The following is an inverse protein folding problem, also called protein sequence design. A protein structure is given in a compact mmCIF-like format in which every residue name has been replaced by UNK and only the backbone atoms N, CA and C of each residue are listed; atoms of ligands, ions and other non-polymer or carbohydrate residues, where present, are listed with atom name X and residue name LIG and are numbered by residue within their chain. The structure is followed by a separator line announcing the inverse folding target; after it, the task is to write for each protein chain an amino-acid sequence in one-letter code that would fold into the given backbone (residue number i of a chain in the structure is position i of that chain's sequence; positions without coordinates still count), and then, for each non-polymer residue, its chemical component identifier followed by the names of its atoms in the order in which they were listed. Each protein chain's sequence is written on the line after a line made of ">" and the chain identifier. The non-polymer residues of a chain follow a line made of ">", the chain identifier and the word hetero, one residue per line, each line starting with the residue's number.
data_IF_631579516861
#
_entry.id   IF_631579516861
#
_cell.length_a   1.000
_cell.length_b   1.000
_cell.length_c   1.000
_cell.angle_alpha   90.00
_cell.angle_beta   90.00
_cell.angle_gamma   90.00
#
_symmetry.space_group_name_H-M   'P 1'
#
loop_
_entity.id
_entity.type
_entity.pdbx_description
1 polymer ?
#
# COMPACT_ATOMS: atom_id res chain seq x y z
N UNK A 1 -13.51 -2.87 8.01
CA UNK A 1 -11.95 -2.24 9.44
C UNK A 1 -10.98 -1.55 8.71
N UNK A 2 -10.08 -0.51 8.81
CA UNK A 2 -9.10 0.02 8.75
C UNK A 2 -8.70 -1.17 8.66
N UNK A 3 -8.04 -1.99 9.69
CA UNK A 3 -7.30 -2.92 10.28
C UNK A 3 -7.26 -3.87 9.26
N UNK A 4 -8.28 -4.15 8.72
CA UNK A 4 -8.78 -5.29 8.07
C UNK A 4 -7.51 -5.09 6.41
N UNK A 5 -8.43 -3.33 6.14
CA UNK A 5 -7.89 -2.82 4.70
C UNK A 5 -6.69 -2.83 4.82
N UNK A 6 -5.79 -2.17 5.79
CA UNK A 6 -4.08 -2.30 6.22
C UNK A 6 -3.38 -4.14 5.70
N UNK A 7 -4.56 -5.09 6.32
CA UNK A 7 -3.89 -6.31 6.53
C UNK A 7 -3.86 -7.01 5.10
N UNK A 8 -4.83 -6.91 4.17
CA UNK A 8 -4.88 -7.75 3.05
C UNK A 8 -3.58 -7.35 2.08
N UNK A 9 -3.17 -5.65 2.06
CA UNK A 9 -2.53 -5.70 1.17
C UNK A 9 -1.02 -6.09 1.52
N UNK A 10 -0.43 -5.88 2.96
CA UNK A 10 0.12 -6.73 3.75
C UNK A 10 0.58 -8.38 3.16
N UNK A 11 -0.54 -8.91 3.36
CA UNK A 11 -0.43 -10.22 2.55
C UNK A 11 0.29 -10.92 1.84
N UNK A 12 -0.91 -10.11 0.71
CA UNK A 12 -0.40 -9.74 -1.09
C UNK A 12 1.19 -9.53 -1.11
N UNK A 13 1.63 -8.85 -0.27
CA UNK A 13 3.06 -8.36 -0.35
C UNK A 13 3.97 -9.40 0.12
N UNK A 14 3.84 -9.45 1.31
CA UNK A 14 4.57 -10.97 1.42
C UNK A 14 4.15 -12.50 0.92
N UNK A 15 3.22 -12.75 0.43
CA UNK A 15 2.97 -13.60 -0.98
C UNK A 15 3.63 -13.15 -2.43
N UNK A 16 4.10 -12.15 -2.70
CA UNK A 16 4.57 -11.67 -3.75
C UNK A 16 5.83 -11.72 -3.25
N UNK A 17 6.45 -11.23 -2.33
CA UNK A 17 7.60 -11.38 -2.06
C UNK A 17 8.43 -13.09 -1.95
N UNK A 18 7.45 -13.91 -1.31
CA UNK A 18 7.98 -15.22 -1.71
C UNK A 18 8.00 -15.70 -2.79
N UNK A 19 7.11 -15.23 -4.21
CA UNK A 19 7.06 -15.45 -5.29
C UNK A 19 8.52 -14.95 -6.08
N UNK A 20 8.44 -13.84 -5.43
CA UNK A 20 9.97 -13.77 -5.94
C UNK A 20 11.22 -13.99 -5.94
N UNK A 21 11.09 -14.74 -4.63
CA UNK A 21 12.39 -15.27 -4.17
C UNK A 21 12.56 -16.85 -4.98
N UNK A 22 11.16 -17.14 -5.30
CA UNK A 22 10.72 -18.61 -5.49
C UNK A 22 11.34 -18.13 -7.25
N UNK A 23 11.26 -17.52 -8.13
CA UNK A 23 11.63 -17.29 -9.32
C UNK A 23 13.35 -16.99 -9.38
N UNK A 24 14.00 -16.15 -8.29
CA UNK A 24 15.30 -15.93 -8.33
C UNK A 24 15.91 -17.29 -8.20
N UNK A 25 15.24 -18.18 -7.08
CA UNK A 25 16.14 -19.48 -7.14
C UNK A 25 16.06 -20.41 -8.10
N UNK A 26 14.48 -20.08 -9.07
CA UNK A 26 14.65 -21.15 -10.37
C UNK A 26 15.73 -20.26 -11.59
N UNK A 27 15.81 -19.09 -11.40
CA UNK A 27 17.05 -18.40 -12.41
C UNK A 27 18.53 -18.70 -11.69
N UNK A 28 18.73 -18.82 -10.66
CA UNK A 28 20.20 -19.90 -9.99
C UNK A 28 20.21 -20.84 -10.44
N UNK A 29 19.28 -21.65 -10.08
CA UNK A 29 19.71 -23.33 -9.97
C UNK A 29 19.31 -23.68 -11.64
N UNK A 30 19.07 -22.68 -12.64
CA UNK A 30 19.35 -22.65 -14.13
C UNK A 30 20.49 -22.57 -14.59
N UNK A 31 21.45 -21.73 -13.79
CA UNK A 31 22.35 -20.70 -14.41
C UNK A 31 22.33 -19.66 -15.10
N UNK A 32 21.26 -19.12 -15.07
CA UNK A 32 20.24 -18.16 -15.58
C UNK A 32 20.63 -16.85 -14.73
N UNK A 33 21.07 -15.35 -15.77
CA UNK A 33 20.77 -14.04 -14.90
C UNK A 33 19.70 -13.63 -14.68
N UNK A 34 19.40 -12.64 -14.01
CA UNK A 34 18.58 -12.11 -13.70
C UNK A 34 18.78 -10.49 -14.49
N UNK A 35 17.97 -9.86 -15.33
CA UNK A 35 18.16 -8.96 -15.94
C UNK A 35 18.08 -7.71 -14.77
N UNK A 36 19.28 -6.81 -15.22
CA UNK A 36 19.80 -5.44 -14.48
C UNK A 36 19.01 -4.69 -15.03
N UNK A 37 19.19 -3.83 -14.27
CA UNK A 37 17.98 -2.29 -13.99
C UNK A 37 18.56 -2.18 -15.66
N UNK A 38 19.46 -2.03 -16.15
CA UNK A 38 19.83 -1.18 -17.37
C UNK A 38 19.95 -2.28 -18.67
N UNK A 39 19.17 -3.83 -18.73
CA UNK A 39 19.09 -4.91 -19.58
C UNK A 39 18.03 -4.06 -20.79
N UNK A 40 18.09 -4.13 -22.09
CA UNK A 40 17.47 -4.11 -23.09
C UNK A 40 15.54 -4.11 -22.73
N UNK A 41 15.22 -5.75 -22.48
CA UNK A 41 14.11 -6.18 -21.98
C UNK A 41 13.73 -5.38 -20.97
N UNK A 42 14.52 -4.88 -20.01
CA UNK A 42 13.88 -4.45 -18.35
C UNK A 42 13.60 -3.21 -18.46
N UNK A 43 14.25 -2.29 -19.29
CA UNK A 43 14.06 -1.05 -20.10
C UNK A 43 12.31 -1.27 -20.79
N UNK A 44 12.11 -2.23 -21.56
CA UNK A 44 11.11 -1.72 -22.69
C UNK A 44 9.84 -2.65 -21.66
N UNK A 45 10.28 -3.26 -20.40
CA UNK A 45 9.19 -3.48 -19.32
C UNK A 45 8.72 -2.91 -18.93
N UNK A 46 9.59 -1.92 -18.15
CA UNK A 46 8.67 -0.62 -17.28
C UNK A 46 8.27 0.41 -18.05
N UNK A 47 8.94 0.32 -19.84
CA UNK A 47 8.01 1.48 -20.53
C UNK A 47 6.49 0.53 -20.83
N UNK A 48 6.25 -0.13 -21.43
CA UNK A 48 4.88 -0.87 -21.26
C UNK A 48 3.93 -1.21 -19.97
N UNK A 49 4.51 -1.02 -18.87
CA UNK A 49 3.69 -1.02 -17.00
C UNK A 49 3.34 0.59 -16.91
N UNK A 50 4.37 1.41 -17.98
CA UNK A 50 3.76 2.78 -17.59
C UNK A 50 2.85 3.04 -18.35
N UNK A 51 2.34 2.48 -19.68
CA UNK A 51 1.01 2.36 -20.42
C UNK A 51 -0.02 2.64 -20.11
N UNK A 52 -0.98 3.74 -19.98
CA UNK A 52 -2.65 3.24 -19.60
C UNK A 52 -3.10 1.97 -20.11
N UNK A 53 -4.09 0.72 -19.29
CA UNK A 53 -4.60 0.10 -19.86
C UNK A 53 -4.15 -1.26 -20.24
N UNK A 54 -2.96 -1.25 -19.17
CA UNK A 54 -1.94 -2.31 -19.62
C UNK A 54 -2.72 -3.49 -19.32
N UNK A 55 -2.94 -4.83 -19.80
CA UNK A 55 -3.42 -6.00 -19.33
C UNK A 55 -2.37 -7.16 -19.51
N UNK A 56 -3.16 -8.19 -19.28
CA UNK A 56 -2.13 -9.91 -19.35
C UNK A 56 -1.44 -9.93 -20.98
N UNK A 57 -2.53 -9.42 -22.30
CA UNK A 57 -1.93 -9.55 -23.27
C UNK A 57 -1.36 -8.64 -23.38
N UNK A 58 -0.84 -7.60 -23.03
CA UNK A 58 0.64 -6.91 -23.14
C UNK A 58 1.88 -7.22 -22.43
N UNK A 59 1.89 -8.19 -22.05
CA UNK A 59 3.35 -8.41 -21.34
C UNK A 59 3.04 -10.37 -21.66
N UNK A 60 1.98 -10.77 -22.91
CA UNK A 60 1.79 -12.10 -22.73
C UNK A 60 2.81 -13.18 -23.76
N UNK A 61 3.36 -12.16 -24.58
CA UNK A 61 4.57 -12.59 -25.46
C UNK A 61 5.72 -13.08 -24.10
N UNK A 62 6.15 -12.28 -23.55
CA UNK A 62 7.11 -12.19 -22.14
C UNK A 62 6.72 -13.56 -21.64
N UNK A 63 5.77 -13.31 -20.80
CA UNK A 63 5.55 -14.36 -20.07
C UNK A 63 5.04 -15.81 -20.28
N UNK A 64 4.11 -16.12 -21.36
CA UNK A 64 4.12 -17.22 -22.66
C UNK A 64 5.57 -17.74 -23.18
N UNK A 65 6.23 -17.01 -22.82
CA UNK A 65 8.13 -17.01 -23.79
C UNK A 65 8.52 -18.91 -23.75
N UNK A 66 8.89 -19.25 -24.82
CA UNK A 66 9.46 -20.86 -24.68
C UNK A 66 10.52 -20.65 -23.94
N UNK A 67 11.64 -19.64 -23.70
CA UNK A 67 12.89 -19.42 -23.60
C UNK A 67 12.36 -19.13 -21.78
N UNK A 68 12.51 -20.11 -20.68
CA UNK A 68 12.51 -20.02 -19.24
C UNK A 68 12.99 -18.51 -18.38
N UNK A 69 13.87 -18.04 -18.95
CA UNK A 69 14.99 -16.94 -18.94
C UNK A 69 14.44 -15.85 -19.24
N UNK A 70 13.69 -15.98 -20.07
CA UNK A 70 13.15 -14.70 -20.25
C UNK A 70 11.59 -14.30 -19.96
N UNK A 71 11.44 -15.54 -19.68
CA UNK A 71 9.42 -15.79 -18.99
C UNK A 71 9.74 -15.61 -17.21
N UNK A 72 10.76 -16.21 -16.69
CA UNK A 72 11.27 -15.83 -15.07
C UNK A 72 11.52 -14.20 -14.92
N UNK A 73 12.67 -13.41 -16.18
CA UNK A 73 12.66 -12.33 -16.01
C UNK A 73 11.44 -11.48 -16.27
N UNK A 74 11.03 -11.79 -16.81
CA UNK A 74 9.42 -10.63 -17.20
C UNK A 74 8.59 -10.78 -16.33
N UNK A 75 8.40 -12.09 -15.85
CA UNK A 75 7.55 -12.36 -13.99
C UNK A 75 8.13 -11.26 -13.12
N UNK A 76 9.47 -11.37 -12.91
CA UNK A 76 9.85 -10.70 -11.45
C UNK A 76 9.80 -9.60 -12.00
N UNK A 77 10.42 -9.02 -13.41
CA UNK A 77 10.11 -7.50 -13.39
C UNK A 77 8.17 -7.07 -13.32
N UNK A 78 7.13 -7.83 -13.34
CA UNK A 78 5.77 -7.53 -13.03
C UNK A 78 5.87 -7.75 -11.71
N UNK A 79 6.22 -8.79 -10.84
CA UNK A 79 6.12 -8.90 -9.35
C UNK A 79 6.45 -7.64 -8.84
N UNK A 80 7.88 -7.12 -9.19
CA UNK A 80 8.58 -5.79 -8.61
C UNK A 80 7.69 -4.69 -8.81
N UNK A 81 7.03 -4.54 -9.94
CA UNK A 81 6.13 -3.27 -10.30
C UNK A 81 4.86 -3.47 -9.37
N UNK A 82 4.72 -4.56 -9.28
CA UNK A 82 3.39 -4.49 -8.12
C UNK A 82 3.70 -4.64 -6.60
N UNK A 83 4.98 -4.78 -6.33
CA UNK A 83 4.94 -4.72 -4.84
C UNK A 83 5.21 -3.00 -4.75
N UNK A 84 5.57 -2.48 -5.72
CA UNK A 84 5.65 -1.13 -6.00
C UNK A 84 4.51 -0.56 -5.86
N UNK A 85 3.37 -0.86 -6.53
CA UNK A 85 1.79 -0.37 -6.71
C UNK A 85 1.63 -0.43 -5.23
N UNK A 86 1.76 -1.83 -4.49
CA UNK A 86 1.08 -1.85 -3.21
C UNK A 86 1.40 -1.24 -1.98
N UNK A 87 3.03 -0.99 -1.75
CA UNK A 87 3.99 -0.04 -0.82
C UNK A 87 2.99 0.88 -1.01
N UNK A 88 2.96 2.04 -2.36
CA UNK A 88 2.50 2.80 -2.18
C UNK A 88 0.85 3.00 -1.84
N UNK A 89 -0.05 1.78 -1.86
CA UNK A 89 -1.52 2.04 -1.52
C UNK A 89 -1.30 1.56 -0.09
N UNK A 90 -0.21 1.21 0.70
CA UNK A 90 -0.27 0.72 2.10
C UNK A 90 0.43 1.92 2.69
N UNK A 91 1.29 2.82 2.13
CA UNK A 91 1.44 3.83 2.60
C UNK A 91 0.39 5.32 2.50
N UNK A 92 -0.18 5.00 1.92
CA UNK A 92 -1.61 5.88 1.43
C UNK A 92 -2.73 5.41 2.77
N UNK A 93 -2.93 4.39 2.83
CA UNK A 93 -3.86 3.93 4.03
C UNK A 93 -3.82 4.04 5.03
N UNK A 94 -2.50 3.42 5.84
CA UNK A 94 -1.48 4.21 6.86
C UNK A 94 -1.82 5.75 6.91
N UNK A 95 -1.33 6.82 5.96
CA UNK A 95 -1.48 8.16 6.10
C UNK A 95 -3.10 8.17 6.49
N UNK A 96 -4.07 7.71 5.69
CA UNK A 96 -5.94 7.79 6.11
C UNK A 96 -5.97 7.42 7.04
N UNK A 97 -5.57 6.56 7.79
CA UNK A 97 -5.59 5.95 9.32
C UNK A 97 -4.93 7.24 10.04
N UNK A 98 -3.75 7.42 10.21
CA UNK A 98 -3.68 8.36 10.73
C UNK A 98 -4.41 9.74 10.97
N UNK A 99 -4.32 10.40 9.73
CA UNK A 99 -5.08 11.50 9.40
C UNK A 99 -6.79 11.90 9.94
N UNK A 100 -7.71 10.08 9.87
CA UNK A 100 -8.99 9.90 10.50
C UNK A 100 -8.50 9.96 11.85
N UNK A 101 -7.11 8.71 12.70
CA UNK A 101 -7.23 9.03 14.05
C UNK A 101 -6.74 10.84 14.84
N UNK A 102 -6.57 11.50 14.23
CA UNK A 102 -6.44 12.63 14.54
C UNK A 102 -7.32 13.69 14.67
N UNK A 103 -8.13 13.82 13.31
CA UNK A 103 -9.04 14.21 13.51
C UNK A 103 -10.16 14.05 14.76
N UNK A 104 -10.80 12.05 14.53
CA UNK A 104 -10.96 11.87 15.97
C UNK A 104 -10.80 12.45 17.11
N UNK A 105 -9.41 12.34 17.16
CA UNK A 105 -9.21 13.24 18.68
C UNK A 105 -9.13 14.69 18.47
N UNK A 106 -9.16 15.71 17.47
CA UNK A 106 -9.15 16.83 17.26
C UNK A 106 -11.14 16.71 18.09
N UNK A 107 -11.87 16.41 17.29
CA UNK A 107 -13.16 16.00 17.41
C UNK A 107 -13.92 15.77 19.01
N UNK A 108 -13.35 15.21 19.98
CA UNK A 108 -12.95 14.57 21.12
C UNK A 108 -12.88 15.71 21.94
N UNK A 109 -11.42 16.31 21.40
CA UNK A 109 -11.27 17.75 22.52
C UNK A 109 -12.22 18.57 22.35
N UNK A 110 -12.80 19.19 21.23
CA UNK A 110 -13.46 19.97 21.48
C UNK A 110 -15.05 20.10 21.70
N UNK A 111 -15.29 18.18 21.69
CA UNK A 111 -16.70 18.01 23.02
C UNK A 111 -16.45 17.97 24.14
N UNK A 112 -15.47 17.53 24.36
CA UNK A 112 -14.68 17.65 26.12
C UNK A 112 -15.32 19.19 26.24
N UNK A 113 -14.38 20.16 25.48
CA UNK A 113 -14.29 21.61 26.17
C UNK A 113 -15.50 21.99 26.00
N UNK A 114 -16.36 21.99 24.85
CA UNK A 114 -17.55 22.04 24.69
C UNK A 114 -18.50 21.44 26.25
N UNK A 115 -18.66 20.97 26.77
CA UNK A 115 -18.89 20.14 27.64
C UNK A 115 -18.87 20.77 29.35
N UNK A 116 -16.80 21.08 29.34
CA UNK A 116 -16.88 21.78 30.42
C UNK A 116 -17.36 22.99 30.44
N UNK A 117 -17.33 23.84 29.36
CA UNK A 117 -17.88 25.20 28.96
C UNK A 117 -19.31 25.35 29.93
N UNK A 118 -19.95 24.75 29.07
CA UNK A 118 -21.41 24.15 29.57
C UNK A 118 -21.93 24.14 30.93
N UNK A 119 -21.13 23.15 31.29
CA UNK A 119 -20.96 22.86 33.21
C UNK A 119 -20.45 23.72 33.82
N UNK A 120 -19.70 24.58 33.51
CA UNK A 120 -19.31 25.71 34.12
C UNK A 120 -20.25 27.03 34.40
N UNK A 121 -21.32 26.91 33.01
CA UNK A 121 -22.18 27.94 33.24
C UNK A 121 -23.18 27.78 33.63
N UNK A 122 -23.59 26.10 33.93
CA UNK A 122 -24.97 26.06 35.10
C UNK A 122 -24.01 25.78 36.42
N UNK A 123 -23.56 25.46 36.83
CA UNK A 123 -22.46 25.69 38.12
C UNK A 123 -22.53 27.54 38.59
N UNK A 124 -22.12 28.09 37.70
CA UNK A 124 -22.34 29.58 37.93
C UNK A 124 -23.74 30.21 37.93
N UNK A 125 -24.75 29.08 37.02
CA UNK A 125 -26.58 29.73 37.65
C UNK A 125 -26.67 28.90 39.06
N UNK A 126 -26.34 28.24 39.52
CA UNK A 126 -26.59 27.57 40.80
C UNK A 126 -26.09 28.41 41.67
N UNK A 127 -25.27 28.51 41.82
CA UNK A 127 -24.24 29.71 42.57
C UNK A 127 -25.23 30.57 42.72
N UNK A 128 -24.92 31.63 41.81
CA UNK A 128 -26.06 33.00 41.73
C UNK A 128 -27.73 32.54 42.21
N UNK A 129 -28.32 31.42 42.16
CA UNK A 129 -29.67 31.02 42.76
C UNK A 129 -29.62 30.91 43.86
N UNK A 130 -28.33 30.00 44.59
CA UNK A 130 -28.32 29.70 45.57
C UNK A 130 -27.49 31.10 46.74
N UNK A 131 -27.22 31.81 46.39
CA UNK A 131 -26.41 32.49 46.88
C UNK A 131 -27.10 34.20 46.82
N UNK A 132 -28.37 34.13 46.97
CA UNK A 132 -29.61 35.10 47.16
C UNK A 132 -29.85 35.30 49.25
#
# INVERSE_FOLDING_TARGET
>A
SKEGELNLPNVARASLEELLADYRDFLRTQGLDEWTTDHPYAKRLRALNRLPGATYETFRKGIEHADSGICANVIIGLIKVTNYLLDQQIRHLEKDFVDRGGLRERMTRARTTQRERQRKIMQGKNDMETGS
#
